data_IF_173936519971
#
_entry.id   IF_173936519971
#
_cell.length_a   1.000
_cell.length_b   1.000
_cell.length_c   1.000
_cell.angle_alpha   90.00
_cell.angle_beta   90.00
_cell.angle_gamma   90.00
#
_symmetry.space_group_name_H-M   'P 1'
#
loop_
_entity.id
_entity.type
_entity.pdbx_description
1 polymer ?
#
# COMPACT_ATOMS: atom_id res chain seq x y z
N UNK A 1 6.14 11.16 -19.45
CA UNK A 1 5.29 10.28 -19.46
C UNK A 1 5.19 10.43 -17.58
N UNK A 2 4.30 10.43 -16.99
CA UNK A 2 4.39 10.75 -15.97
C UNK A 2 4.00 8.99 -15.03
N UNK A 3 4.95 8.50 -14.93
CA UNK A 3 5.10 7.19 -13.98
C UNK A 3 5.00 7.37 -12.31
N UNK A 4 3.72 8.10 -11.38
CA UNK A 4 4.04 7.43 -10.20
C UNK A 4 2.74 6.67 -9.77
N UNK A 5 3.42 6.08 -8.35
CA UNK A 5 2.08 5.39 -8.08
C UNK A 5 2.24 5.82 -6.54
N UNK A 6 1.36 4.91 -5.34
CA UNK A 6 0.96 5.25 -4.25
C UNK A 6 0.55 3.74 -3.53
N UNK A 7 1.12 3.62 -1.77
CA UNK A 7 0.49 2.74 -1.38
C UNK A 7 0.42 3.19 -0.07
N UNK A 8 -0.90 2.88 0.88
CA UNK A 8 -1.18 3.26 1.66
C UNK A 8 -1.38 2.26 2.68
N UNK A 9 -0.76 3.31 4.06
CA UNK A 9 -0.76 2.56 5.36
C UNK A 9 -2.27 2.76 5.75
N UNK A 10 -3.20 2.08 5.88
CA UNK A 10 -4.50 2.24 6.81
C UNK A 10 -4.57 1.71 7.70
N UNK A 11 -4.75 2.41 9.01
CA UNK A 11 -4.84 2.29 10.24
C UNK A 11 -5.87 2.24 10.80
N UNK A 12 -6.77 1.37 11.61
CA UNK A 12 -7.98 1.19 12.50
C UNK A 12 -7.57 1.34 14.14
N UNK A 13 -9.02 1.42 14.44
CA UNK A 13 -8.44 2.30 16.10
C UNK A 13 -7.92 1.11 16.63
N UNK A 14 -7.58 0.17 16.50
CA UNK A 14 -6.84 -1.32 17.40
C UNK A 14 -5.26 -1.19 16.57
N UNK A 15 -5.19 -0.01 15.63
CA UNK A 15 -3.20 -0.18 15.74
C UNK A 15 -3.05 -1.07 14.64
N UNK A 16 -4.18 -1.57 14.17
CA UNK A 16 -3.64 -3.03 12.89
C UNK A 16 -3.65 -2.08 11.65
N UNK A 17 -3.14 -2.68 10.52
CA UNK A 17 -2.58 -2.34 9.19
C UNK A 17 -3.26 -2.87 8.04
N UNK A 18 -3.77 -2.69 7.28
CA UNK A 18 -4.10 -3.15 6.35
C UNK A 18 -3.94 -3.63 5.35
N UNK A 19 -3.65 -4.64 4.75
CA UNK A 19 -2.61 -5.40 3.92
C UNK A 19 -4.11 -6.16 3.13
N UNK A 20 -3.36 -6.37 1.34
CA UNK A 20 -4.34 -6.92 0.53
C UNK A 20 -3.05 -8.35 -0.43
N UNK A 21 -3.56 -9.29 -0.04
CA UNK A 21 -3.48 -10.53 -1.24
C UNK A 21 -3.60 -10.69 -1.97
N UNK A 22 -2.66 -11.01 -3.02
CA UNK A 22 -2.64 -11.31 -4.18
C UNK A 22 -2.14 -12.44 -4.39
N UNK A 23 -3.10 -13.43 -5.33
CA UNK A 23 -1.95 -14.66 -5.80
C UNK A 23 -1.90 -14.33 -7.29
N UNK A 24 -0.72 -15.10 -7.43
CA UNK A 24 -0.11 -15.47 -8.96
C UNK A 24 0.29 -16.36 -9.02
N UNK A 25 0.44 -16.94 -10.02
CA UNK A 25 0.81 -18.27 -10.72
C UNK A 25 1.50 -19.29 -9.50
N UNK A 26 2.96 -18.24 -9.17
CA UNK A 26 3.97 -19.27 -8.79
C UNK A 26 4.09 -19.02 -7.01
N UNK A 27 2.84 -18.09 -6.45
CA UNK A 27 3.19 -17.35 -5.05
C UNK A 27 2.15 -15.80 -4.77
N UNK A 28 1.65 -16.02 -3.53
CA UNK A 28 0.78 -15.42 -3.29
C UNK A 28 1.58 -14.32 -2.67
N UNK A 29 1.40 -12.78 -2.25
CA UNK A 29 2.59 -12.46 -2.08
C UNK A 29 1.08 -10.57 -1.03
N UNK A 30 1.63 -9.94 -0.49
CA UNK A 30 1.03 -9.24 0.61
C UNK A 30 1.56 -7.64 0.12
N UNK A 31 0.24 -7.02 0.45
CA UNK A 31 0.50 -5.84 0.08
C UNK A 31 0.28 -4.53 0.49
N UNK A 32 0.16 -3.29 0.66
CA UNK A 32 -0.60 -2.20 1.02
C UNK A 32 -1.40 -1.99 -0.13
N UNK A 33 -2.76 -1.58 0.24
CA UNK A 33 -3.68 -1.40 -1.16
C UNK A 33 -2.73 -0.22 -1.22
N UNK A 34 -3.22 0.10 -3.04
CA UNK A 34 -2.56 1.57 -3.54
C UNK A 34 -2.38 0.96 -5.28
N UNK A 35 -2.27 1.34 -6.02
CA UNK A 35 -1.85 1.91 -7.15
C UNK A 35 -1.18 3.25 -8.03
N UNK A 36 -1.55 2.99 -9.43
CA UNK A 36 -1.18 4.43 -10.15
C UNK A 36 -1.96 5.71 -10.01
N UNK A 37 -0.99 6.41 -10.02
CA UNK A 37 -1.48 7.81 -10.11
C UNK A 37 -2.20 8.21 -11.29
N UNK A 38 -3.44 8.47 -11.34
CA UNK A 38 -4.12 9.05 -12.92
C UNK A 38 -3.69 9.94 -13.46
N UNK A 39 -3.72 10.60 -14.62
CA UNK A 39 -3.97 11.77 -15.12
C UNK A 39 -4.58 12.66 -14.22
N UNK A 40 -4.13 14.09 -14.01
CA UNK A 40 -5.08 15.01 -13.39
C UNK A 40 -5.37 14.30 -11.85
N UNK A 41 -4.62 13.68 -11.39
CA UNK A 41 -4.86 13.18 -9.61
C UNK A 41 -3.70 13.73 -9.21
N UNK A 42 -3.77 14.02 -7.90
CA UNK A 42 -2.77 14.29 -6.78
C UNK A 42 -2.57 12.84 -6.34
N UNK A 43 -1.33 12.60 -5.69
CA UNK A 43 -1.09 11.09 -4.84
C UNK A 43 -1.89 11.33 -3.97
N UNK A 44 -2.36 11.81 -3.01
CA UNK A 44 -3.61 11.71 -2.22
C UNK A 44 -4.68 11.30 -2.73
N UNK A 45 -5.28 12.05 -4.08
CA UNK A 45 -6.86 11.81 -4.56
C UNK A 45 -6.52 10.24 -5.28
N UNK A 46 -5.16 9.54 -5.68
CA UNK A 46 -4.86 8.56 -5.78
C UNK A 46 -5.09 7.32 -4.50
N UNK A 47 -4.34 7.69 -3.28
CA UNK A 47 -4.54 7.21 -2.23
C UNK A 47 -6.01 6.85 -1.96
N UNK A 48 -6.41 8.00 -1.87
CA UNK A 48 -8.38 7.86 -1.75
C UNK A 48 -9.05 7.09 -2.65
N UNK A 49 -8.29 6.89 -3.85
CA UNK A 49 -9.55 6.10 -5.12
C UNK A 49 -9.25 4.86 -4.78
N UNK A 50 -7.68 4.53 -5.03
CA UNK A 50 -7.16 3.29 -5.17
C UNK A 50 -7.44 2.29 -3.42
N UNK A 51 -7.67 3.21 -2.11
CA UNK A 51 -8.30 2.35 -1.00
C UNK A 51 -9.95 1.73 -1.49
N UNK A 52 -10.50 2.81 -1.76
CA UNK A 52 -11.76 3.01 -1.99
C UNK A 52 -12.02 1.48 -2.67
N UNK A 53 -11.40 1.88 -4.17
CA UNK A 53 -11.62 0.70 -5.08
C UNK A 53 -11.26 -0.79 -4.87
N UNK A 54 -10.23 -0.81 -3.97
CA UNK A 54 -10.01 -2.10 -3.60
C UNK A 54 -10.44 -2.84 -2.40
N UNK A 55 -10.85 -1.76 -1.36
CA UNK A 55 -10.90 -2.05 0.13
C UNK A 55 -12.31 -1.80 0.58
N UNK A 56 -13.18 -0.58 -0.20
CA UNK A 56 -14.52 -0.18 0.04
C UNK A 56 -14.26 0.78 1.13
N UNK A 57 -13.17 1.07 1.72
CA UNK A 57 -13.14 2.10 2.61
C UNK A 57 -12.38 3.36 2.11
N UNK A 58 -13.35 4.44 2.74
CA UNK A 58 -13.40 5.78 2.80
C UNK A 58 -11.80 6.39 4.04
N UNK A 59 -11.11 6.83 3.29
CA UNK A 59 -9.68 7.04 4.26
C UNK A 59 -9.77 9.25 4.25
N UNK A 60 -8.73 8.85 5.21
CA UNK A 60 -8.25 10.63 5.14
C UNK A 60 -6.67 10.25 5.53
N UNK A 61 -6.09 11.07 4.77
CA UNK A 61 -4.50 10.72 4.47
C UNK A 61 -3.82 11.83 5.56
N UNK A 62 -2.74 11.26 6.59
CA UNK A 62 -2.60 12.06 7.82
C UNK A 62 -1.28 12.73 7.51
N UNK A 63 -0.43 11.92 6.67
CA UNK A 63 1.23 12.61 6.22
C UNK A 63 1.82 11.39 5.25
N UNK A 64 2.74 11.87 4.50
CA UNK A 64 3.64 10.81 3.30
C UNK A 64 4.75 10.50 4.93
N UNK A 65 4.93 9.09 4.32
CA UNK A 65 5.52 8.12 5.57
C UNK A 65 7.40 7.97 4.52
N UNK A 66 6.77 7.52 3.42
CA UNK A 66 8.00 7.13 2.59
C UNK A 66 7.93 7.71 1.20
N UNK A 67 8.65 8.08 0.14
CA UNK A 67 8.98 8.17 -1.26
C UNK A 67 9.98 7.17 -1.75
N UNK A 68 9.48 6.34 -2.66
CA UNK A 68 10.21 4.94 -2.56
C UNK A 68 10.67 5.12 -4.02
N UNK A 69 11.65 5.10 -4.50
CA UNK A 69 12.27 5.36 -6.08
C UNK A 69 12.93 4.17 -6.32
N UNK A 70 12.31 3.84 -7.66
CA UNK A 70 12.51 2.19 -8.30
C UNK A 70 13.19 2.43 -9.88
N UNK A 71 14.45 1.81 -10.04
CA UNK A 71 14.87 1.87 -11.33
C UNK A 71 14.75 0.41 -11.39
N UNK A 72 14.24 -0.15 -12.65
CA UNK A 72 14.13 -1.50 -13.31
C UNK A 72 15.30 -1.23 -13.99
N UNK A 73 15.63 -2.90 -14.60
CA UNK A 73 16.79 -3.14 -15.45
C UNK A 73 16.69 -2.71 -17.01
N UNK A 74 15.49 -2.40 -17.22
CA UNK A 74 15.34 -1.79 -18.53
C UNK A 74 15.67 -0.02 -18.46
N UNK A 75 15.89 0.44 -17.23
CA UNK A 75 16.29 1.78 -17.13
C UNK A 75 14.55 2.38 -16.75
N UNK A 76 13.34 1.92 -17.13
CA UNK A 76 11.66 2.31 -16.49
C UNK A 76 12.64 3.12 -14.94
N UNK A 77 11.85 4.00 -14.57
CA UNK A 77 11.90 5.18 -13.29
C UNK A 77 10.21 4.90 -12.47
N UNK A 78 10.52 4.83 -11.51
CA UNK A 78 8.89 5.02 -10.76
C UNK A 78 9.44 5.63 -9.44
N UNK A 79 8.47 6.52 -8.69
CA UNK A 79 8.15 7.24 -7.78
C UNK A 79 6.95 6.48 -7.15
N UNK A 80 6.90 6.28 -6.14
CA UNK A 80 5.61 5.47 -4.95
C UNK A 80 5.92 6.15 -3.69
N UNK A 81 4.72 7.05 -3.84
CA UNK A 81 4.81 7.50 -2.37
C UNK A 81 3.78 6.74 -1.17
N UNK A 82 4.35 6.63 -0.18
CA UNK A 82 3.72 5.97 1.08
C UNK A 82 2.79 6.60 2.03
N UNK A 83 1.61 6.73 2.05
CA UNK A 83 0.85 7.89 3.11
C UNK A 83 0.45 6.77 4.11
N UNK A 84 0.40 7.48 5.34
CA UNK A 84 -0.49 6.94 6.47
C UNK A 84 -2.00 7.85 6.35
N UNK A 85 -2.97 6.53 6.76
CA UNK A 85 -4.04 7.06 7.01
C UNK A 85 -4.93 6.46 7.78
N UNK A 86 -6.27 7.18 8.18
CA UNK A 86 -6.80 6.76 9.41
C UNK A 86 -8.18 6.53 8.34
N UNK A 87 -9.26 5.61 8.92
CA UNK A 87 -10.76 4.96 8.31
C UNK A 87 -11.34 6.05 8.50
N UNK A 88 -12.15 7.14 7.81
CA UNK A 88 -13.40 7.92 7.83
C UNK A 88 -15.01 7.07 7.87
N UNK A 89 -14.87 6.29 7.20
CA UNK A 89 -15.95 5.15 6.33
C UNK A 89 -16.04 4.48 5.80
N UNK A 90 -16.93 3.88 5.07
CA UNK A 90 -17.13 3.22 4.41
C UNK A 90 -17.46 1.39 5.14
N UNK A 91 -16.68 0.71 4.57
CA UNK A 91 -17.20 -0.85 4.81
C UNK A 91 -16.51 -1.84 4.44
N UNK A 92 -15.18 -2.39 4.80
CA UNK A 92 -14.62 -3.65 4.63
C UNK A 92 -14.85 -4.44 3.61
N UNK A 93 -14.54 -4.36 2.14
CA UNK A 93 -15.07 -5.42 1.45
C UNK A 93 -13.84 -5.83 0.30
N UNK A 94 -13.54 -6.91 -0.42
CA UNK A 94 -12.37 -7.42 -1.42
C UNK A 94 -13.13 -6.21 -2.87
N UNK A 95 -12.79 -5.31 -2.55
CA UNK A 95 -12.95 -4.62 -4.16
C UNK A 95 -12.47 -4.90 -5.44
N UNK A 96 -12.13 -4.36 -6.74
CA UNK A 96 -12.00 -4.41 -7.77
C UNK A 96 -10.91 -3.97 -8.30
N UNK A 97 -9.61 -4.34 -8.73
CA UNK A 97 -8.00 -3.74 -9.56
C UNK A 97 -8.93 -3.19 -10.69
N UNK A 98 -9.40 -2.04 -11.33
CA UNK A 98 -9.91 -1.44 -12.86
C UNK A 98 -8.21 -1.82 -13.77
N UNK A 99 -7.36 -1.98 -13.48
CA UNK A 99 -6.10 -2.43 -13.99
C UNK A 99 -6.34 -3.64 -14.41
N UNK A 100 -6.94 -4.69 -14.17
CA UNK A 100 -6.95 -6.21 -14.23
C UNK A 100 -8.66 -6.60 -14.75
N UNK A 101 -8.75 -7.12 -16.00
CA UNK A 101 -10.04 -7.76 -16.63
C UNK A 101 -10.84 -8.54 -15.64
N UNK A 102 -12.19 -8.76 -15.77
CA UNK A 102 -12.95 -9.54 -14.11
C UNK A 102 -12.01 -10.98 -14.43
N UNK A 103 -12.07 -11.46 -15.11
CA UNK A 103 -10.86 -12.93 -15.31
C UNK A 103 -9.64 -12.62 -15.38
N UNK A 104 -9.19 -11.63 -14.40
CA UNK A 104 -7.61 -11.54 -14.70
C UNK A 104 -7.55 -11.12 -13.51
N UNK A 105 -8.19 -10.98 -12.12
CA UNK A 105 -8.05 -9.86 -10.71
C UNK A 105 -7.27 -11.01 -9.94
N UNK A 106 -6.26 -10.49 -9.23
CA UNK A 106 -5.45 -11.43 -8.42
C UNK A 106 -5.51 -10.91 -6.96
N UNK A 107 -6.26 -10.11 -6.65
CA UNK A 107 -6.70 -9.65 -5.42
C UNK A 107 -7.23 -10.66 -5.03
N UNK A 108 -7.40 -11.51 -3.89
CA UNK A 108 -7.47 -12.71 -3.45
C UNK A 108 -8.60 -12.04 -2.04
N UNK A 109 -8.11 -11.21 -1.01
CA UNK A 109 -8.54 -10.68 0.59
C UNK A 109 -7.88 -9.69 0.80
N UNK A 110 -9.15 -8.73 1.75
CA UNK A 110 -8.54 -7.55 2.34
C UNK A 110 -8.66 -7.97 3.35
N UNK A 111 -7.22 -7.82 4.58
CA UNK A 111 -7.43 -8.22 5.89
C UNK A 111 -6.47 -7.21 6.53
N UNK A 112 -7.29 -6.13 7.97
CA UNK A 112 -6.68 -6.19 8.76
C UNK A 112 -5.46 -6.76 9.92
N UNK A 113 -4.35 -6.57 9.93
CA UNK A 113 -3.03 -7.49 10.34
C UNK A 113 -2.56 -6.57 11.63
N UNK A 114 -2.20 -7.02 12.71
CA UNK A 114 -1.24 -6.92 13.65
C UNK A 114 0.43 -7.27 14.08
N UNK A 115 1.37 -6.68 14.14
CA UNK A 115 2.52 -6.75 13.87
C UNK A 115 2.65 -8.51 14.55
N UNK A 116 2.25 -9.25 14.93
CA UNK A 116 2.26 -10.68 15.31
C UNK A 116 1.95 -11.13 13.93
N UNK A 117 0.52 -11.04 13.06
CA UNK A 117 0.51 -11.66 12.33
C UNK A 117 0.54 -11.43 11.44
N UNK A 118 1.70 -10.13 10.39
CA UNK A 118 1.85 -9.60 10.13
C UNK A 118 3.54 -10.51 9.83
N UNK A 119 4.31 -11.27 11.03
CA UNK A 119 5.13 -12.15 11.45
C UNK A 119 5.24 -13.38 10.24
N UNK A 120 3.71 -13.81 10.54
CA UNK A 120 3.53 -14.98 9.64
C UNK A 120 2.78 -15.05 8.46
N UNK A 121 2.74 -14.04 7.31
CA UNK A 121 2.51 -13.27 6.07
C UNK A 121 3.63 -14.18 5.33
N UNK A 122 3.37 -14.58 4.50
CA UNK A 122 4.67 -14.72 3.48
C UNK A 122 4.80 -13.25 2.30
N UNK A 123 5.83 -13.44 1.57
CA UNK A 123 6.17 -12.63 0.33
C UNK A 123 5.10 -10.88 0.86
N UNK A 124 6.52 -10.64 1.79
CA UNK A 124 5.52 -9.23 2.01
C UNK A 124 6.42 -8.06 1.22
N UNK A 125 5.71 -7.19 0.45
CA UNK A 125 6.68 -6.27 -0.23
C UNK A 125 6.34 -4.63 -0.38
N UNK A 126 6.84 -3.99 -0.08
CA UNK A 126 8.23 -4.37 -0.37
C UNK A 126 8.98 -4.51 1.14
N UNK A 127 10.05 -5.13 0.93
CA UNK A 127 10.49 -5.95 2.64
C UNK A 127 10.84 -4.69 3.43
N UNK A 128 11.46 -3.87 3.23
CA UNK A 128 11.62 -2.73 4.47
C UNK A 128 10.39 -2.61 5.18
N UNK A 129 9.29 -3.18 4.83
CA UNK A 129 7.65 -2.94 5.41
C UNK A 129 8.39 -4.27 7.22
N UNK A 130 8.61 -5.01 7.17
CA UNK A 130 8.91 -5.91 7.89
C UNK A 130 9.43 -5.33 9.29
N UNK A 131 10.36 -4.42 8.81
CA UNK A 131 12.31 -3.98 9.78
C UNK A 131 11.27 -2.36 10.24
N UNK A 132 10.20 -1.52 9.41
CA UNK A 132 10.14 -0.30 9.41
C UNK A 132 8.92 0.16 9.74
N UNK A 133 7.45 -0.54 9.23
CA UNK A 133 6.34 -0.31 9.24
C UNK A 133 5.74 0.18 10.75
N UNK A 134 6.38 -1.08 11.56
CA UNK A 134 5.42 -0.41 13.09
C UNK A 134 6.37 0.61 13.84
N UNK A 135 7.35 0.38 13.65
CA UNK A 135 8.07 1.03 14.36
C UNK A 135 7.73 2.97 13.64
N UNK A 136 7.31 3.52 13.05
CA UNK A 136 6.94 4.66 12.39
C UNK A 136 5.84 4.92 12.55
N UNK A 137 4.82 3.88 12.24
CA UNK A 137 3.41 4.25 13.01
C UNK A 137 3.25 4.40 14.61
N UNK A 138 3.80 3.02 15.45
CA UNK A 138 3.97 3.74 16.80
C UNK A 138 4.70 4.91 17.49
N UNK A 139 5.73 5.39 16.55
CA UNK A 139 6.65 6.50 17.51
C UNK A 139 6.57 7.69 16.47
N UNK A 140 5.19 8.65 16.62
CA UNK A 140 5.78 9.99 16.10
C UNK A 140 6.59 10.52 15.65
N UNK A 141 7.63 10.66 16.71
CA UNK A 141 8.76 11.54 16.67
C UNK A 141 10.42 10.61 16.30
N UNK A 142 9.85 9.23 15.30
CA UNK A 142 11.25 8.26 15.10
C UNK A 142 11.70 9.06 14.27
N UNK A 143 13.22 8.98 14.34
CA UNK A 143 14.37 8.90 13.07
C UNK A 143 13.75 8.50 12.12
N UNK A 144 13.79 8.88 11.09
CA UNK A 144 14.10 7.95 9.72
C UNK A 144 14.13 8.70 8.45
N UNK A 145 14.92 7.50 7.72
CA UNK A 145 14.84 7.99 6.46
C UNK A 145 13.90 7.93 5.24
N UNK A 146 12.96 8.98 5.03
CA UNK A 146 11.87 8.77 4.36
C UNK A 146 11.82 8.80 2.73
N UNK A 147 13.19 8.68 2.02
CA UNK A 147 13.30 8.72 0.75
C UNK A 147 14.09 7.42 1.00
N UNK A 148 13.70 6.10 -0.26
CA UNK A 148 13.69 4.54 -0.35
C UNK A 148 14.29 4.29 -1.70
N UNK A 149 15.14 3.19 -2.04
CA UNK A 149 15.47 2.73 -3.32
C UNK A 149 15.07 1.43 -3.08
N UNK A 150 14.07 0.38 -3.58
CA UNK A 150 13.79 -0.09 -4.05
C UNK A 150 14.28 -1.63 -4.73
N UNK A 151 14.99 -1.99 -3.82
CA UNK A 151 16.07 -3.24 -4.95
C UNK A 151 15.10 -4.78 -5.14
N UNK A 152 13.97 -4.87 -4.31
CA UNK A 152 13.14 -6.40 -4.55
C UNK A 152 12.16 -6.00 -5.07
#
# INVERSE_FOLDING_TARGET
MWTGGVRVVVRNEEGKVLFVRQEHPEREIWLLPGGGVEEGETSVDAAVREVREETGLEIEVRKMLWCVEQVKDNGEQRFVNFFLADIKGGSLHLGYDPEFGAGEQVMREVRFVDRKEMENLPNIYPTFLKDELWYIISDNDSEYNPYKIRED
#
